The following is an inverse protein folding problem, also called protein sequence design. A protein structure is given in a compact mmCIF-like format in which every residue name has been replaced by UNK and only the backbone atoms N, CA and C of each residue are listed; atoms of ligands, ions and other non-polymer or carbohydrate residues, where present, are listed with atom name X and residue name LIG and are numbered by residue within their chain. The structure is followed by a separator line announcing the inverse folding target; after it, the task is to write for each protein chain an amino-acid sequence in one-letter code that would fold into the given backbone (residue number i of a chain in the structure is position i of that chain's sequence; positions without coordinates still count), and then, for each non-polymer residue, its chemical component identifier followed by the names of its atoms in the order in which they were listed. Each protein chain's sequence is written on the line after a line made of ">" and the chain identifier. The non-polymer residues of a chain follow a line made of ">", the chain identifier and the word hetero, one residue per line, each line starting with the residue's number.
data_IF_018957955258
#
_entry.id   IF_018957955258
#
_cell.length_a   1.000
_cell.length_b   1.000
_cell.length_c   1.000
_cell.angle_alpha   90.00
_cell.angle_beta   90.00
_cell.angle_gamma   90.00
#
_symmetry.space_group_name_H-M   'P 1'
#
loop_
_entity.id
_entity.type
_entity.pdbx_description
1 polymer ?
#
# COMPACT_ATOMS: atom_id res chain seq x y z
N UNK A 1 92.49 51.41 37.16
CA UNK A 1 92.54 51.71 35.38
C UNK A 1 91.70 50.34 34.93
N UNK A 2 91.76 49.32 34.96
CA UNK A 2 91.83 47.97 34.74
C UNK A 2 90.70 47.64 34.86
N UNK A 3 89.22 48.19 35.54
CA UNK A 3 87.77 47.92 35.72
C UNK A 3 87.66 48.41 34.19
N UNK A 4 87.38 49.80 34.21
CA UNK A 4 86.60 50.27 32.94
C UNK A 4 87.01 49.80 31.50
N UNK A 5 87.94 49.80 31.36
CA UNK A 5 88.70 48.46 30.16
C UNK A 5 88.37 46.96 30.45
N UNK A 6 87.21 46.18 31.49
CA UNK A 6 86.75 45.41 31.62
C UNK A 6 85.21 45.74 31.15
N UNK A 7 85.02 46.31 31.90
CA UNK A 7 83.57 46.72 31.30
C UNK A 7 82.91 46.78 30.06
N UNK A 8 83.67 48.14 29.17
CA UNK A 8 83.23 48.11 27.49
C UNK A 8 83.76 47.32 26.67
N UNK A 9 84.57 46.08 27.00
CA UNK A 9 85.10 45.19 26.31
C UNK A 9 83.86 43.94 26.52
N UNK A 10 82.89 43.85 27.72
CA UNK A 10 82.03 43.09 27.59
C UNK A 10 81.21 43.77 26.99
N UNK A 11 80.45 45.18 27.19
CA UNK A 11 79.45 45.70 26.27
C UNK A 11 79.58 45.54 24.68
N UNK A 12 80.36 45.43 24.15
CA UNK A 12 80.81 45.56 22.80
C UNK A 12 80.88 43.92 22.43
N UNK A 13 81.00 42.79 22.96
CA UNK A 13 81.38 41.69 22.90
C UNK A 13 79.25 41.62 22.95
N UNK A 14 78.58 41.60 24.17
CA UNK A 14 77.19 41.89 24.15
C UNK A 14 76.69 42.43 22.92
N UNK A 15 77.11 43.02 22.20
CA UNK A 15 76.89 44.14 21.02
C UNK A 15 76.97 43.29 19.56
N UNK A 16 77.92 42.65 19.78
CA UNK A 16 78.60 41.95 18.40
C UNK A 16 77.67 40.60 18.82
N UNK A 17 77.28 39.80 19.66
CA UNK A 17 76.41 38.87 19.78
C UNK A 17 75.07 39.17 19.77
N UNK A 18 74.66 40.01 20.05
CA UNK A 18 73.45 40.78 19.86
C UNK A 18 73.07 41.12 18.18
N UNK A 19 73.96 41.61 17.46
CA UNK A 19 74.18 41.96 16.17
C UNK A 19 74.28 40.67 15.34
N UNK A 20 74.99 39.43 16.05
CA UNK A 20 75.15 38.14 15.00
C UNK A 20 74.13 37.35 15.61
N UNK A 21 73.35 37.43 16.59
CA UNK A 21 71.90 36.94 16.93
C UNK A 21 70.86 37.39 15.66
N UNK A 22 71.02 38.30 15.69
CA UNK A 22 70.20 39.18 14.99
C UNK A 22 69.52 38.84 13.39
N UNK A 23 71.25 38.29 12.75
CA UNK A 23 71.68 38.26 11.54
C UNK A 23 71.12 36.92 11.63
N UNK A 24 71.70 35.99 12.13
CA UNK A 24 71.12 34.64 11.80
C UNK A 24 69.46 34.44 12.33
N UNK A 25 68.80 35.03 13.06
CA UNK A 25 67.19 35.32 13.12
C UNK A 25 66.59 35.55 11.50
N UNK A 26 67.25 36.68 11.03
CA UNK A 26 67.31 37.57 9.66
C UNK A 26 67.54 36.33 8.43
N UNK A 27 68.30 35.68 8.65
CA UNK A 27 68.49 34.63 7.60
C UNK A 27 67.58 33.19 7.89
N UNK A 28 67.18 32.76 9.04
CA UNK A 28 66.41 31.94 9.50
C UNK A 28 65.30 32.17 9.02
N UNK A 29 64.74 33.61 8.99
CA UNK A 29 63.12 34.00 9.05
C UNK A 29 63.10 34.50 7.14
N UNK A 30 64.05 34.25 6.57
CA UNK A 30 64.17 34.46 5.06
C UNK A 30 63.71 33.59 4.52
N UNK A 31 64.67 31.86 5.04
CA UNK A 31 64.46 30.44 4.71
C UNK A 31 62.91 30.27 4.84
N UNK A 32 62.59 30.59 6.27
CA UNK A 32 61.07 29.96 6.71
C UNK A 32 59.78 30.38 6.20
N UNK A 33 60.42 32.04 5.86
CA UNK A 33 58.43 32.95 5.52
C UNK A 33 58.02 32.24 4.43
N UNK A 34 58.93 31.37 3.02
CA UNK A 34 58.27 30.86 2.07
C UNK A 34 57.09 29.67 2.46
N UNK A 35 57.41 29.12 3.20
CA UNK A 35 57.07 28.09 3.79
C UNK A 35 55.74 28.00 4.90
N UNK A 36 55.95 29.44 5.72
CA UNK A 36 54.77 29.52 6.78
C UNK A 36 54.02 30.03 5.36
N UNK A 37 54.21 30.84 4.38
CA UNK A 37 53.14 32.12 3.41
C UNK A 37 52.19 30.51 2.73
N UNK A 38 53.62 30.01 1.94
CA UNK A 38 52.63 28.61 1.06
C UNK A 38 51.53 27.42 2.58
N UNK A 39 52.28 27.38 3.81
CA UNK A 39 51.24 26.52 4.65
C UNK A 39 49.90 27.70 4.82
N UNK A 40 49.80 28.63 4.96
CA UNK A 40 48.86 29.67 4.93
C UNK A 40 47.63 29.78 3.89
N UNK A 41 48.37 29.89 2.44
CA UNK A 41 48.14 29.76 1.09
C UNK A 41 46.84 28.51 0.99
N UNK A 42 47.62 27.56 1.50
CA UNK A 42 46.92 26.07 1.49
C UNK A 42 45.97 25.99 2.34
N UNK A 43 45.95 26.66 3.57
CA UNK A 43 45.02 26.62 4.78
C UNK A 43 43.75 27.41 4.12
N UNK A 44 43.87 28.93 3.46
CA UNK A 44 43.09 28.99 3.08
C UNK A 44 42.49 28.55 1.68
N UNK A 45 43.33 28.17 0.88
CA UNK A 45 42.50 27.35 0.02
C UNK A 45 41.15 26.11 0.38
N UNK A 46 42.10 25.40 1.56
CA UNK A 46 41.13 24.62 1.69
C UNK A 46 39.99 24.97 2.81
N UNK A 47 40.30 26.49 3.27
CA UNK A 47 38.80 26.95 3.81
C UNK A 47 38.17 27.36 2.87
N UNK A 48 38.51 27.91 1.44
CA UNK A 48 37.26 28.37 1.00
C UNK A 48 36.49 26.93 0.38
N UNK A 49 37.76 26.09 -0.44
CA UNK A 49 36.96 25.04 -0.60
C UNK A 49 36.04 24.38 0.36
N UNK A 50 36.37 24.23 1.23
CA UNK A 50 35.12 23.43 2.56
C UNK A 50 34.20 24.01 2.66
N UNK A 51 34.01 25.86 2.71
CA UNK A 51 33.17 26.70 2.73
C UNK A 51 32.37 26.64 1.37
N UNK A 52 32.60 26.79 0.45
CA UNK A 52 32.43 26.20 -0.80
C UNK A 52 31.12 24.87 -0.72
N UNK A 53 31.97 23.60 -0.27
CA UNK A 53 31.39 22.50 -0.32
C UNK A 53 30.29 22.72 0.66
N UNK A 54 30.70 23.24 1.80
CA UNK A 54 29.26 23.47 2.68
C UNK A 54 28.07 23.98 2.42
N UNK A 55 28.36 24.94 1.60
CA UNK A 55 27.67 26.00 0.82
C UNK A 55 26.42 25.22 0.09
N UNK A 56 27.30 24.71 -1.05
CA UNK A 56 27.03 23.73 -2.05
C UNK A 56 25.68 22.02 -1.26
N UNK A 57 26.35 21.38 -0.58
CA UNK A 57 25.47 20.80 0.32
C UNK A 57 24.46 21.51 1.24
N UNK A 58 24.09 21.97 1.53
CA UNK A 58 23.70 23.01 2.12
C UNK A 58 22.67 23.84 1.21
N UNK A 59 22.74 23.71 0.27
CA UNK A 59 21.97 24.66 -1.00
C UNK A 59 21.39 22.79 -1.71
N UNK A 60 21.87 21.72 -2.10
CA UNK A 60 21.20 21.07 -2.54
C UNK A 60 20.95 19.50 -1.91
N UNK A 61 21.67 19.16 -0.81
CA UNK A 61 21.76 18.12 -0.35
C UNK A 61 21.26 17.82 0.91
N UNK A 62 20.99 18.77 1.85
CA UNK A 62 20.20 18.87 3.17
C UNK A 62 18.62 18.69 3.06
N UNK A 63 18.20 18.39 4.19
CA UNK A 63 16.44 19.14 3.95
C UNK A 63 16.33 19.73 3.14
N UNK A 64 14.81 20.19 2.86
CA UNK A 64 14.17 20.97 2.31
C UNK A 64 13.75 21.92 3.05
N UNK A 65 13.37 21.65 4.36
CA UNK A 65 12.91 22.14 5.99
C UNK A 65 13.13 21.13 6.82
N UNK A 66 14.05 21.33 7.53
CA UNK A 66 14.35 20.74 9.20
C UNK A 66 13.59 20.49 9.78
N UNK A 67 12.53 21.44 10.03
CA UNK A 67 11.27 21.27 11.01
C UNK A 67 10.08 20.85 10.30
N UNK A 68 9.98 20.74 9.18
CA UNK A 68 8.88 20.59 8.40
C UNK A 68 8.92 18.58 8.57
N UNK A 69 8.19 17.70 9.54
CA UNK A 69 8.30 16.68 9.49
C UNK A 69 6.53 16.06 8.94
N UNK A 70 6.00 16.68 8.24
CA UNK A 70 4.38 16.08 7.62
C UNK A 70 4.73 15.76 7.03
N UNK A 71 4.22 14.71 6.84
CA UNK A 71 4.20 13.31 6.07
C UNK A 71 3.50 13.41 4.80
N UNK A 72 4.65 13.05 3.44
CA UNK A 72 3.84 13.17 2.50
C UNK A 72 3.87 11.96 1.73
N UNK A 73 2.86 11.58 0.65
CA UNK A 73 3.08 10.25 -0.02
C UNK A 73 3.13 10.00 -0.94
N UNK A 74 4.32 9.28 -1.45
CA UNK A 74 4.59 9.68 -3.08
C UNK A 74 4.59 7.86 -3.59
N UNK A 75 4.28 8.23 -4.96
CA UNK A 75 4.17 6.65 -5.52
C UNK A 75 5.24 6.66 -6.33
N UNK A 76 5.89 5.94 -6.65
CA UNK A 76 6.66 5.31 -7.80
C UNK A 76 6.52 4.35 -8.57
N UNK A 77 6.02 4.17 -9.27
CA UNK A 77 5.93 3.21 -10.03
C UNK A 77 7.15 2.21 -10.76
N UNK A 78 6.79 0.80 -11.58
CA UNK A 78 8.03 0.30 -11.76
C UNK A 78 8.14 0.75 -12.84
N UNK A 79 9.79 0.20 -13.28
CA UNK A 79 10.35 0.41 -14.34
C UNK A 79 10.92 2.27 -14.03
N UNK A 80 10.73 2.93 -13.20
CA UNK A 80 11.01 4.59 -13.11
C UNK A 80 12.57 4.57 -12.69
N UNK A 81 13.28 5.34 -13.71
CA UNK A 81 14.70 5.40 -13.63
C UNK A 81 15.12 6.14 -12.54
N UNK A 82 16.14 6.85 -11.93
CA UNK A 82 16.47 7.91 -10.94
C UNK A 82 16.19 8.89 -11.57
N UNK A 83 15.80 9.19 -13.03
CA UNK A 83 15.83 10.77 -13.39
C UNK A 83 14.01 10.90 -12.93
N UNK A 84 13.26 10.05 -13.28
CA UNK A 84 11.95 9.89 -13.52
C UNK A 84 11.29 10.21 -11.59
N UNK A 85 12.19 9.11 -10.76
CA UNK A 85 11.65 9.70 -9.36
C UNK A 85 12.40 11.21 -8.95
N UNK A 86 13.50 11.44 -9.45
CA UNK A 86 13.87 13.11 -8.99
C UNK A 86 13.06 14.04 -9.30
N UNK A 87 11.79 13.80 -10.63
CA UNK A 87 11.14 14.92 -11.40
C UNK A 87 9.65 14.15 -9.93
N UNK A 88 9.25 13.44 -9.43
CA UNK A 88 8.37 13.06 -8.59
C UNK A 88 8.23 13.51 -7.20
N UNK A 89 9.72 13.20 -6.57
CA UNK A 89 9.94 13.74 -5.33
C UNK A 89 10.04 15.60 -5.66
N UNK A 90 10.51 16.38 -6.30
CA UNK A 90 10.62 17.65 -6.60
C UNK A 90 8.96 18.15 -7.04
N UNK A 91 8.02 17.45 -6.93
CA UNK A 91 7.16 17.85 -7.65
C UNK A 91 6.00 17.46 -6.59
N UNK A 92 6.37 16.60 -5.56
CA UNK A 92 5.56 15.92 -4.29
C UNK A 92 4.68 17.05 -3.61
N UNK A 93 4.89 18.06 -3.46
CA UNK A 93 4.23 19.12 -2.45
C UNK A 93 3.13 19.80 -3.56
N UNK A 94 3.13 19.31 -5.15
CA UNK A 94 2.62 20.89 -5.80
C UNK A 94 2.87 21.88 -6.70
N UNK A 95 1.96 22.41 -7.06
CA UNK A 95 2.74 23.61 -8.02
C UNK A 95 2.75 24.72 -6.96
N UNK A 96 3.96 25.41 -6.67
CA UNK A 96 3.93 26.54 -5.91
C UNK A 96 4.85 26.43 -4.47
N UNK A 97 5.32 25.06 -3.95
CA UNK A 97 5.31 24.87 -3.10
C UNK A 97 7.28 24.10 -3.43
N UNK A 98 7.93 24.03 -2.56
CA UNK A 98 9.47 23.34 -2.30
C UNK A 98 8.82 22.08 -2.31
N UNK A 99 9.16 20.94 -3.47
CA UNK A 99 9.31 19.56 -3.21
C UNK A 99 9.93 19.14 -2.17
N UNK A 100 10.08 17.53 -1.87
CA UNK A 100 11.02 16.47 -0.98
C UNK A 100 12.42 16.82 -1.37
N UNK A 101 12.66 17.20 -2.56
CA UNK A 101 14.32 17.52 -2.80
C UNK A 101 14.00 18.86 -3.17
N UNK A 102 15.34 19.87 -3.66
CA UNK A 102 15.59 20.87 -3.63
C UNK A 102 15.87 21.26 -5.10
N UNK A 103 16.25 19.82 -5.85
CA UNK A 103 17.43 20.05 -7.14
C UNK A 103 17.00 18.56 -7.51
N UNK A 104 16.33 18.30 -9.07
CA UNK A 104 16.33 17.22 -9.75
C UNK A 104 17.78 16.28 -9.83
N UNK A 105 18.71 17.21 -10.31
CA UNK A 105 20.12 17.11 -11.18
C UNK A 105 20.91 16.50 -9.70
N UNK A 106 20.30 17.75 -8.52
CA UNK A 106 21.42 16.66 -7.33
C UNK A 106 21.19 15.48 -6.62
N UNK A 107 19.81 15.03 -6.73
CA UNK A 107 19.33 13.74 -6.48
C UNK A 107 20.08 12.59 -7.58
N UNK A 108 19.72 13.51 -8.70
CA UNK A 108 20.57 12.12 -9.55
C UNK A 108 22.00 11.80 -9.44
N UNK A 109 22.85 12.87 -9.51
CA UNK A 109 24.18 12.35 -9.44
C UNK A 109 24.75 12.14 -7.89
N UNK A 110 23.79 12.09 -6.98
CA UNK A 110 23.38 11.13 -5.35
C UNK A 110 23.78 10.11 -6.00
N UNK A 111 22.58 9.51 -6.67
CA UNK A 111 22.37 8.07 -7.17
C UNK A 111 22.91 7.48 -7.74
N UNK A 112 23.73 8.44 -9.07
CA UNK A 112 24.74 8.10 -9.78
C UNK A 112 25.87 7.40 -9.17
N UNK A 113 26.55 8.43 -8.10
CA UNK A 113 27.66 8.25 -7.69
C UNK A 113 27.63 7.42 -6.11
N UNK A 114 26.41 7.48 -5.40
CA UNK A 114 26.32 6.38 -4.70
C UNK A 114 26.23 4.70 -5.13
N UNK A 115 26.12 4.50 -6.53
CA UNK A 115 26.09 3.34 -7.04
C UNK A 115 24.37 2.82 -6.56
N UNK A 116 23.74 3.62 -6.14
CA UNK A 116 22.12 3.14 -5.69
C UNK A 116 21.29 3.24 -6.70
N UNK A 117 21.76 3.63 -8.21
CA UNK A 117 20.51 3.72 -9.10
C UNK A 117 19.72 2.71 -9.59
N UNK A 118 20.22 1.21 -9.25
CA UNK A 118 20.02 0.33 -9.61
C UNK A 118 19.00 -0.92 -8.51
N UNK A 119 19.14 -0.11 -7.19
CA UNK A 119 18.87 -0.98 -6.11
C UNK A 119 17.38 0.01 -5.77
N UNK A 120 17.29 1.18 -6.11
CA UNK A 120 15.85 2.06 -6.03
C UNK A 120 14.99 1.17 -6.30
N UNK A 121 13.83 0.95 -5.83
CA UNK A 121 12.44 0.08 -5.32
C UNK A 121 11.31 0.75 -5.80
N UNK A 122 10.64 0.44 -6.76
CA UNK A 122 8.86 0.64 -6.90
C UNK A 122 8.02 1.01 -5.42
N UNK A 123 7.38 1.38 -5.29
CA UNK A 123 6.74 1.67 -4.22
C UNK A 123 5.79 2.81 -3.82
N UNK A 124 5.01 2.75 -2.79
CA UNK A 124 4.27 3.79 -1.65
C UNK A 124 4.90 4.26 -0.77
N UNK A 125 5.65 5.49 -0.95
CA UNK A 125 6.81 5.88 0.04
C UNK A 125 6.22 7.00 1.03
N UNK A 126 5.97 6.80 2.17
CA UNK A 126 5.90 8.25 2.80
C UNK A 126 7.50 8.79 3.85
N UNK A 127 7.35 10.37 2.76
CA UNK A 127 8.69 10.83 3.34
C UNK A 127 8.24 12.29 3.79
N UNK A 128 9.20 13.00 3.97
CA UNK A 128 8.75 14.44 4.63
C UNK A 128 10.18 15.62 4.13
N UNK A 129 9.80 16.86 4.30
CA UNK A 129 10.34 17.86 4.09
C UNK A 129 12.05 17.88 4.53
N UNK A 130 11.81 17.55 6.29
CA UNK A 130 12.85 17.48 7.03
C UNK A 130 13.79 15.94 6.54
N UNK A 131 13.83 15.29 5.84
CA UNK A 131 14.61 14.23 4.98
C UNK A 131 15.42 14.64 3.89
N UNK A 132 16.73 14.41 4.18
CA UNK A 132 18.05 15.05 3.21
C UNK A 132 17.71 13.70 1.81
N UNK A 133 18.10 14.03 1.29
CA UNK A 133 18.83 13.19 -0.27
C UNK A 133 18.89 11.91 -0.03
N UNK A 134 20.14 11.33 0.99
CA UNK A 134 20.68 10.08 1.45
C UNK A 134 19.69 9.85 2.12
N UNK A 135 18.54 9.97 3.24
CA UNK A 135 17.36 9.17 4.06
C UNK A 135 16.65 8.76 3.36
N UNK A 136 16.13 10.08 2.02
CA UNK A 136 15.17 9.67 0.95
C UNK A 136 15.38 8.37 0.02
N UNK A 137 16.94 8.71 -0.47
CA UNK A 137 17.13 7.08 -1.03
C UNK A 137 17.31 6.15 -0.16
N UNK A 138 17.70 6.24 0.88
CA UNK A 138 17.62 5.08 1.58
C UNK A 138 16.55 4.45 1.65
N UNK A 139 15.37 4.99 2.29
CA UNK A 139 14.11 4.66 2.18
C UNK A 139 13.69 3.67 1.14
N UNK A 140 14.19 4.17 0.12
CA UNK A 140 13.53 4.24 -1.41
C UNK A 140 13.93 3.11 -1.92
N UNK A 141 15.32 2.76 -1.33
CA UNK A 141 16.24 1.40 -1.81
C UNK A 141 15.75 0.62 -0.91
N UNK A 142 15.77 0.38 0.72
CA UNK A 142 14.92 -0.58 1.46
C UNK A 142 13.88 -0.79 0.87
N UNK A 143 13.11 -0.06 0.26
CA UNK A 143 11.78 -0.80 -0.48
C UNK A 143 10.74 -0.90 0.65
N UNK A 144 9.48 -0.52 0.48
CA UNK A 144 8.33 -0.84 1.32
C UNK A 144 8.78 -2.61 1.17
N UNK A 145 8.49 -3.42 2.27
CA UNK A 145 8.56 -4.56 3.16
C UNK A 145 7.61 -5.02 1.75
N UNK A 146 7.38 -6.58 1.49
CA UNK A 146 6.48 -6.84 0.57
C UNK A 146 5.46 -6.98 1.43
N UNK A 147 4.06 -6.49 1.14
CA UNK A 147 2.79 -6.47 1.67
C UNK A 147 2.60 -7.58 2.12
N UNK A 148 2.13 -7.89 3.31
CA UNK A 148 1.74 -9.56 3.64
C UNK A 148 0.65 -9.88 2.98
N UNK A 149 0.75 -10.70 2.39
CA UNK A 149 -0.74 -11.54 1.85
C UNK A 149 -1.24 -12.39 2.71
N UNK A 150 -2.29 -12.74 2.65
CA UNK A 150 -3.05 -13.69 3.09
C UNK A 150 -4.12 -14.30 2.03
N UNK A 151 -4.33 -15.65 1.88
CA UNK A 151 -4.60 -16.43 1.30
C UNK A 151 -5.90 -17.33 2.33
N UNK A 152 -6.99 -17.46 1.34
CA UNK A 152 -8.13 -17.85 2.48
C UNK A 152 -9.60 -18.31 0.88
N UNK A 153 -9.96 -19.40 1.25
CA UNK A 153 -10.66 -20.29 0.24
C UNK A 153 -12.17 -20.53 0.98
N UNK A 154 -13.09 -19.81 0.36
CA UNK A 154 -13.96 -19.94 0.43
C UNK A 154 -15.18 -21.40 -0.49
N UNK A 155 -15.85 -22.41 0.49
CA UNK A 155 -16.19 -23.13 -0.29
C UNK A 155 -17.53 -22.90 -1.39
N UNK A 156 -17.96 -23.87 -2.22
CA UNK A 156 -19.22 -23.74 -2.72
C UNK A 156 -20.71 -24.03 -1.65
N UNK A 157 -21.54 -23.45 -1.59
CA UNK A 157 -22.86 -23.39 -0.69
C UNK A 157 -22.47 -22.76 0.53
N UNK A 158 -21.52 -21.85 1.01
CA UNK A 158 -21.33 -21.26 1.77
C UNK A 158 -22.02 -19.49 1.95
N UNK A 159 -23.25 -19.67 3.19
CA UNK A 159 -23.61 -18.48 3.44
C UNK A 159 -22.95 -17.64 3.65
N UNK A 160 -23.20 -16.05 3.47
CA UNK A 160 -22.27 -14.90 3.73
C UNK A 160 -22.05 -14.66 5.41
N UNK A 161 -22.94 -15.08 6.41
CA UNK A 161 -22.94 -15.10 7.44
C UNK A 161 -21.53 -16.14 7.70
N UNK A 162 -21.47 -17.41 7.39
CA UNK A 162 -20.83 -18.43 7.33
C UNK A 162 -19.06 -17.39 6.95
N UNK A 163 -19.10 -17.06 5.55
CA UNK A 163 -17.78 -16.27 5.33
C UNK A 163 -17.70 -15.12 6.07
N UNK A 164 -18.19 -14.48 6.81
CA UNK A 164 -17.89 -13.40 8.05
C UNK A 164 -17.05 -14.32 9.30
N UNK A 165 -17.79 -15.13 9.72
CA UNK A 165 -17.26 -16.21 11.21
C UNK A 165 -16.16 -16.78 10.13
N UNK A 166 -15.70 -17.65 9.40
CA UNK A 166 -14.81 -17.95 8.59
C UNK A 166 -13.56 -16.91 8.65
N UNK A 167 -13.33 -15.76 7.96
CA UNK A 167 -12.31 -14.63 7.91
C UNK A 167 -12.12 -14.05 8.81
N UNK A 168 -13.21 -13.79 9.82
CA UNK A 168 -12.67 -13.72 11.47
C UNK A 168 -11.44 -14.81 12.01
N UNK A 169 -11.94 -16.00 11.74
CA UNK A 169 -10.79 -17.43 12.57
C UNK A 169 -10.20 -17.04 11.66
N UNK A 170 -9.79 -16.83 10.50
CA UNK A 170 -8.52 -17.10 9.49
C UNK A 170 -7.70 -15.87 9.73
N UNK A 171 -8.15 -14.66 10.93
CA UNK A 171 -7.18 -13.97 11.21
C UNK A 171 -7.43 -13.07 9.88
N UNK A 172 -8.19 -12.79 9.16
CA UNK A 172 -8.54 -11.48 7.70
C UNK A 172 -9.35 -10.85 8.31
N UNK A 173 -10.58 -11.17 8.77
CA UNK A 173 -11.24 -9.84 9.60
C UNK A 173 -10.78 -9.68 10.90
N UNK A 174 -10.99 -8.63 11.67
CA UNK A 174 -11.10 -8.24 13.33
C UNK A 174 -12.44 -8.77 13.77
N UNK A 175 -13.93 -8.40 13.09
CA UNK A 175 -15.31 -8.10 13.40
C UNK A 175 -15.63 -8.92 12.44
N UNK A 176 -17.15 -9.22 12.29
CA UNK A 176 -17.97 -9.52 11.13
C UNK A 176 -18.69 -8.31 11.05
N UNK A 177 -19.13 -7.28 11.82
CA UNK A 177 -20.40 -6.48 11.85
C UNK A 177 -20.04 -5.55 10.59
N UNK A 178 -18.85 -4.77 9.91
CA UNK A 178 -19.02 -4.39 8.92
C UNK A 178 -18.87 -4.72 7.61
N UNK A 179 -17.84 -6.33 7.10
CA UNK A 179 -18.31 -7.45 6.68
C UNK A 179 -20.07 -7.29 6.22
N UNK A 180 -20.81 -7.97 7.23
CA UNK A 180 -21.89 -8.05 7.15
C UNK A 180 -23.06 -7.02 6.77
N UNK A 181 -22.33 -5.88 7.32
CA UNK A 181 -23.52 -4.60 6.73
C UNK A 181 -23.24 -4.26 5.31
N UNK A 182 -21.74 -4.44 5.01
CA UNK A 182 -21.78 -4.17 3.32
C UNK A 182 -22.28 -4.50 2.90
N UNK A 183 -22.35 -6.04 3.07
CA UNK A 183 -22.96 -7.17 2.30
C UNK A 183 -24.66 -7.22 2.68
N UNK A 184 -25.28 -6.56 3.10
CA UNK A 184 -26.63 -6.60 3.84
C UNK A 184 -27.08 -5.09 2.98
N UNK A 185 -26.41 -4.27 2.81
CA UNK A 185 -26.67 -3.05 2.42
C UNK A 185 -26.84 -3.05 0.67
N UNK A 186 -25.30 -3.29 0.46
CA UNK A 186 -25.28 -3.85 -1.07
C UNK A 186 -24.88 -1.98 -1.89
N UNK A 187 -25.05 -0.57 -0.94
CA UNK A 187 -24.52 0.32 -1.41
C UNK A 187 -23.64 0.87 -2.15
N UNK A 188 -22.73 0.33 -1.37
CA UNK A 188 -21.12 0.47 -1.76
C UNK A 188 -20.73 -0.49 -3.00
N UNK A 189 -21.65 -0.74 -3.89
CA UNK A 189 -21.15 -1.86 -4.73
C UNK A 189 -22.41 -1.85 -5.81
N UNK A 190 -22.89 -0.37 -5.74
CA UNK A 190 -24.21 -0.60 -7.31
C UNK A 190 -22.86 -0.21 -8.42
N UNK A 191 -21.97 0.00 -8.60
CA UNK A 191 -21.32 -0.53 -10.27
C UNK A 191 -21.68 -1.72 -10.70
N UNK A 192 -22.14 -2.99 -10.13
CA UNK A 192 -21.83 -4.28 -10.64
C UNK A 192 -23.83 -4.17 -11.20
N UNK A 193 -23.59 -4.71 -12.38
CA UNK A 193 -25.86 -4.58 -13.12
C UNK A 193 -26.33 -5.43 -12.06
N UNK A 194 -25.84 -6.80 -11.49
CA UNK A 194 -26.47 -7.72 -10.57
C UNK A 194 -26.95 -6.82 -9.66
N UNK A 195 -26.05 -5.99 -8.87
CA UNK A 195 -26.49 -5.88 -7.25
C UNK A 195 -26.84 -4.31 -7.62
N UNK A 196 -27.12 -3.46 -8.68
CA UNK A 196 -27.93 -2.46 -9.14
C UNK A 196 -29.91 -3.05 -9.36
N UNK A 197 -30.01 -4.29 -10.34
CA UNK A 197 -30.39 -4.93 -10.47
C UNK A 197 -31.62 -5.27 -9.42
N UNK A 198 -31.37 -6.12 -7.96
CA UNK A 198 -31.56 -6.25 -6.86
C UNK A 198 -31.94 -4.81 -6.01
N UNK A 199 -31.29 -3.81 -5.77
CA UNK A 199 -31.30 -2.86 -5.28
C UNK A 199 -32.85 -1.72 -6.13
N UNK A 200 -33.21 -1.98 -7.29
CA UNK A 200 -33.81 -0.91 -7.97
C UNK A 200 -35.02 -2.43 -7.95
N UNK A 201 -35.56 -3.57 -7.82
CA UNK A 201 -36.04 -4.64 -7.41
C UNK A 201 -36.96 -3.95 -6.39
N UNK A 202 -38.16 -4.31 -6.22
CA UNK A 202 -39.11 -4.39 -4.91
C UNK A 202 -38.32 -5.57 -3.72
N UNK A 203 -38.05 -6.21 -3.85
CA UNK A 203 -37.28 -7.38 -2.70
C UNK A 203 -35.76 -7.19 -1.84
N UNK A 204 -35.36 -6.39 -2.39
CA UNK A 204 -33.90 -5.91 -1.63
C UNK A 204 -34.33 -5.63 0.00
N UNK A 205 -35.71 -4.81 0.14
CA UNK A 205 -35.94 -4.92 1.67
C UNK A 205 -36.42 -6.21 2.46
N UNK A 206 -36.39 -7.57 1.73
CA UNK A 206 -37.01 -8.64 2.02
C UNK A 206 -35.28 -9.31 1.96
N UNK A 207 -34.84 -8.79 1.76
CA UNK A 207 -33.43 -9.81 2.29
C UNK A 207 -32.81 -9.44 3.16
N UNK A 208 -32.07 -10.64 3.42
CA UNK A 208 -30.92 -10.83 4.85
C UNK A 208 -29.95 -10.12 4.27
N UNK A 209 -29.37 -10.57 3.13
CA UNK A 209 -28.50 -9.76 2.64
C UNK A 209 -28.68 -9.45 1.14
N UNK A 210 -28.09 -8.62 0.89
CA UNK A 210 -28.47 -7.91 -1.12
C UNK A 210 -27.35 -8.81 -1.83
N UNK A 211 -25.89 -8.91 -1.25
CA UNK A 211 -25.02 -10.01 -1.69
C UNK A 211 -25.38 -11.50 -1.56
N UNK A 212 -26.22 -11.88 -1.39
CA UNK A 212 -26.03 -13.15 -0.66
C UNK A 212 -26.39 -14.23 -2.15
N UNK A 213 -25.51 -15.00 -2.29
CA UNK A 213 -25.30 -15.93 -3.75
C UNK A 213 -24.10 -15.34 -4.36
N UNK A 214 -23.68 -13.71 -4.62
CA UNK A 214 -23.14 -13.03 -5.24
C UNK A 214 -21.51 -13.35 -4.50
N UNK A 215 -21.02 -12.94 -3.61
CA UNK A 215 -19.53 -13.75 -2.91
C UNK A 215 -19.31 -14.74 -3.51
N UNK A 216 -18.22 -15.02 -4.82
CA UNK A 216 -17.97 -16.40 -5.96
C UNK A 216 -17.20 -17.39 -5.06
N UNK A 217 -17.35 -18.51 -4.88
CA UNK A 217 -16.44 -19.52 -4.21
C UNK A 217 -15.34 -19.34 -5.22
N UNK A 218 -14.21 -19.26 -4.36
CA UNK A 218 -12.58 -19.39 -5.00
C UNK A 218 -11.80 -19.56 -3.62
N UNK A 219 -10.68 -19.47 -4.29
CA UNK A 219 -9.56 -19.55 -3.35
C UNK A 219 -9.14 -17.80 -3.61
N UNK A 220 -8.88 -17.18 -2.90
CA UNK A 220 -8.56 -15.23 -3.15
C UNK A 220 -7.33 -15.15 -2.26
N UNK A 221 -6.34 -14.40 -2.51
CA UNK A 221 -5.16 -13.65 -2.31
C UNK A 221 -5.54 -12.43 -1.99
N UNK A 222 -5.34 -11.75 -0.78
CA UNK A 222 -4.95 -10.41 -0.22
C UNK A 222 -4.13 -9.91 0.40
N UNK A 223 -4.31 -8.54 0.58
CA UNK A 223 -3.49 -7.95 1.38
C UNK A 223 -3.84 -8.19 3.03
N UNK A 224 -2.86 -8.09 3.76
CA UNK A 224 -3.28 -8.22 5.40
C UNK A 224 -4.06 -7.15 5.68
N UNK A 225 -3.29 -5.71 5.09
CA UNK A 225 -4.40 -4.14 5.32
C UNK A 225 -5.64 -3.79 4.58
N UNK A 226 -5.99 -5.14 3.98
CA UNK A 226 -7.27 -4.96 3.12
C UNK A 226 -8.47 -4.07 3.58
N UNK A 227 -9.18 -3.60 3.15
CA UNK A 227 -10.65 -3.68 4.04
C UNK A 227 -11.53 -4.38 3.23
N UNK A 228 -12.83 -4.46 4.38
CA UNK A 228 -13.56 -5.42 3.97
C UNK A 228 -14.04 -5.79 2.57
N UNK A 229 -14.74 -3.81 2.45
CA UNK A 229 -14.89 -4.12 1.21
C UNK A 229 -13.88 -4.25 -0.03
N UNK A 230 -12.70 -4.32 -0.26
CA UNK A 230 -11.99 -4.81 -0.57
C UNK A 230 -11.85 -5.98 -1.22
N UNK A 231 -12.21 -6.94 -0.16
CA UNK A 231 -12.39 -8.20 0.26
C UNK A 231 -13.84 -9.10 -0.64
N UNK A 232 -14.66 -8.27 -0.17
CA UNK A 232 -15.92 -8.32 -0.98
C UNK A 232 -15.95 -7.86 -2.83
N UNK A 233 -15.30 -6.66 -3.08
CA UNK A 233 -14.94 -6.40 -4.02
C UNK A 233 -14.28 -7.30 -5.17
N UNK A 234 -13.54 -8.06 -4.38
CA UNK A 234 -12.83 -9.12 -5.31
C UNK A 234 -13.49 -10.82 -5.61
N UNK A 235 -14.43 -10.80 -4.82
CA UNK A 235 -15.43 -12.10 -4.53
C UNK A 235 -16.05 -11.61 -5.50
N UNK A 236 -17.32 -10.49 -5.67
CA UNK A 236 -17.95 -9.70 -7.04
C UNK A 236 -17.24 -9.97 -8.02
N UNK A 237 -16.51 -9.27 -8.26
CA UNK A 237 -15.53 -9.43 -9.74
C UNK A 237 -15.19 -10.69 -10.05
N UNK A 238 -14.44 -11.63 -9.16
CA UNK A 238 -14.84 -13.21 -9.53
C UNK A 238 -15.93 -13.59 -9.82
N UNK A 239 -17.34 -13.47 -9.19
CA UNK A 239 -18.72 -13.32 -9.64
C UNK A 239 -18.69 -12.99 -10.90
N UNK A 240 -18.41 -11.77 -11.83
CA UNK A 240 -18.74 -11.27 -13.06
C UNK A 240 -17.75 -11.73 -14.18
N UNK A 241 -16.52 -12.33 -13.74
CA UNK A 241 -15.49 -12.99 -14.70
C UNK A 241 -16.09 -14.73 -15.18
N UNK A 242 -16.85 -14.84 -14.12
CA UNK A 242 -17.13 -16.29 -14.23
C UNK A 242 -18.79 -16.16 -14.56
N UNK A 243 -19.71 -15.38 -14.63
CA UNK A 243 -20.63 -15.69 -15.13
C UNK A 243 -20.82 -14.54 -16.17
N UNK A 244 -20.20 -15.35 -17.30
CA UNK A 244 -20.28 -14.52 -19.03
C UNK A 244 -21.48 -14.38 -19.42
N UNK A 245 -21.19 -13.21 -20.49
CA UNK A 245 -22.35 -12.85 -21.69
C UNK A 245 -23.09 -13.91 -21.71
N UNK A 246 -22.17 -15.28 -22.03
CA UNK A 246 -22.78 -16.89 -22.99
C UNK A 246 -24.04 -16.87 -21.56
N UNK A 247 -24.07 -16.99 -19.96
CA UNK A 247 -25.11 -17.22 -19.48
C UNK A 247 -26.10 -16.17 -19.14
N UNK A 248 -25.36 -14.95 -19.24
CA UNK A 248 -26.31 -13.89 -19.82
C UNK A 248 -27.53 -14.00 -20.62
N UNK A 249 -27.02 -14.56 -21.85
CA UNK A 249 -28.00 -14.94 -22.75
C UNK A 249 -28.68 -15.74 -22.23
N UNK A 250 -28.34 -17.14 -21.96
CA UNK A 250 -28.99 -17.97 -21.53
C UNK A 250 -30.24 -17.76 -20.48
N UNK A 251 -30.27 -16.96 -19.93
CA UNK A 251 -31.26 -16.51 -18.85
C UNK A 251 -32.02 -15.73 -19.04
N UNK A 252 -31.80 -14.90 -19.99
CA UNK A 252 -32.75 -14.59 -21.02
C UNK A 252 -33.80 -15.19 -22.24
N UNK A 253 -33.03 -16.49 -22.28
CA UNK A 253 -33.70 -17.49 -22.92
C UNK A 253 -34.56 -18.20 -22.55
N UNK A 254 -34.23 -18.58 -20.75
CA UNK A 254 -35.20 -18.82 -20.09
C UNK A 254 -36.12 -18.17 -19.15
N UNK A 255 -35.65 -17.16 -20.22
CA UNK A 255 -36.97 -16.02 -19.21
C UNK A 255 -36.77 -15.46 -17.50
N UNK A 256 -35.53 -15.45 -17.24
CA UNK A 256 -34.76 -15.96 -16.27
C UNK A 256 -34.20 -14.58 -16.07
N UNK A 257 -33.88 -13.58 -14.95
CA UNK A 257 -33.28 -12.90 -14.39
C UNK A 257 -32.05 -13.70 -13.72
N UNK A 258 -30.90 -12.81 -13.73
CA UNK A 258 -29.59 -13.08 -12.95
C UNK A 258 -30.14 -14.00 -11.58
N UNK A 259 -30.68 -12.76 -10.70
CA UNK A 259 -30.88 -13.19 -9.14
C UNK A 259 -31.88 -14.12 -9.35
N UNK A 260 -32.78 -14.36 -9.82
CA UNK A 260 -33.68 -15.78 -9.98
C UNK A 260 -32.58 -17.11 -10.65
N UNK A 261 -31.63 -17.16 -11.87
CA UNK A 261 -30.68 -18.09 -12.13
C UNK A 261 -29.92 -18.28 -10.44
N UNK A 262 -29.38 -17.47 -9.72
CA UNK A 262 -28.48 -17.53 -8.88
C UNK A 262 -29.54 -18.35 -7.46
N UNK A 263 -30.30 -17.53 -7.25
CA UNK A 263 -31.10 -18.46 -6.15
C UNK A 263 -31.19 -19.78 -6.68
N UNK A 264 -31.81 -19.87 -8.19
CA UNK A 264 -31.79 -20.95 -8.32
C UNK A 264 -30.90 -22.37 -8.07
N UNK A 265 -30.14 -21.77 -8.57
CA UNK A 265 -28.52 -22.36 -8.37
C UNK A 265 -28.09 -22.87 -7.12
N UNK A 266 -28.33 -21.94 -6.34
CA UNK A 266 -27.99 -21.93 -4.85
C UNK A 266 -29.10 -23.05 -3.74
N UNK A 267 -30.24 -22.96 -4.51
CA UNK A 267 -31.63 -24.34 -3.95
C UNK A 267 -30.64 -25.65 -4.28
N UNK A 268 -30.17 -25.82 -5.91
CA UNK A 268 -29.54 -27.36 -6.40
C UNK A 268 -28.16 -27.37 -5.45
N UNK A 269 -27.45 -26.20 -5.29
CA UNK A 269 -26.20 -26.73 -4.49
C UNK A 269 -26.74 -27.17 -3.37
N UNK A 270 -27.27 -27.06 -2.20
CA UNK A 270 -28.14 -27.39 -1.29
C UNK A 270 -28.29 -28.72 -1.43
N UNK A 271 -29.52 -29.01 -2.33
CA UNK A 271 -30.23 -30.07 -1.91
C UNK A 271 -29.51 -31.57 -3.12
N UNK A 272 -28.76 -30.96 -3.93
CA UNK A 272 -28.21 -32.35 -4.59
C UNK A 272 -26.49 -32.17 -4.79
N UNK A 273 -25.51 -33.45 -5.10
CA UNK A 273 -24.01 -33.29 -5.44
C UNK A 273 -24.00 -33.13 -6.79
N UNK A 274 -22.96 -32.76 -6.95
CA UNK A 274 -22.61 -32.21 -8.48
C UNK A 274 -22.85 -32.70 -9.42
N UNK A 275 -23.46 -34.39 -9.68
CA UNK A 275 -23.54 -35.63 -10.90
C UNK A 275 -24.84 -35.78 -10.64
N UNK A 276 -25.46 -35.07 -9.67
CA UNK A 276 -27.19 -34.79 -9.95
C UNK A 276 -27.95 -33.55 -10.01
N UNK A 277 -27.03 -32.34 -9.94
CA UNK A 277 -27.40 -31.38 -9.82
C UNK A 277 -28.42 -30.98 -11.72
N UNK A 278 -27.94 -32.01 -12.49
CA UNK A 278 -29.02 -31.46 -14.53
C UNK A 278 -30.37 -32.10 -13.67
N UNK A 279 -30.47 -32.89 -12.50
CA UNK A 279 -31.42 -33.98 -12.48
C UNK A 279 -32.34 -32.87 -11.57
N UNK A 280 -31.61 -32.60 -10.45
CA UNK A 280 -32.48 -31.17 -9.94
C UNK A 280 -33.21 -29.94 -10.21
N UNK A 281 -32.36 -29.68 -11.22
CA UNK A 281 -32.57 -28.20 -11.87
C UNK A 281 -33.66 -28.89 -12.93
N UNK A 282 -33.84 -29.78 -13.52
CA UNK A 282 -35.00 -30.06 -14.12
C UNK A 282 -36.34 -30.66 -13.37
N UNK A 283 -36.39 -31.03 -12.13
CA UNK A 283 -37.50 -31.02 -11.32
C UNK A 283 -38.07 -29.51 -10.99
N UNK A 284 -36.92 -28.71 -10.67
CA UNK A 284 -37.59 -27.47 -10.17
C UNK A 284 -37.98 -26.47 -11.17
N UNK A 285 -37.31 -26.56 -12.63
CA UNK A 285 -37.79 -25.54 -13.73
C UNK A 285 -39.38 -26.68 -14.50
N UNK A 286 -39.19 -27.89 -14.33
CA UNK A 286 -40.89 -28.45 -14.62
C UNK A 286 -41.97 -28.13 -13.16
N UNK A 287 -41.34 -27.62 -11.88
CA UNK A 287 -42.22 -27.25 -11.11
C UNK A 287 -42.58 -25.73 -11.55
N UNK A 288 -41.69 -25.32 -11.51
CA UNK A 288 -41.68 -23.56 -11.81
C UNK A 288 -42.97 -23.60 -13.64
N UNK A 289 -42.29 -24.29 -14.59
CA UNK A 289 -43.48 -24.37 -15.25
C UNK A 289 -45.19 -24.93 -15.15
N UNK A 290 -45.27 -25.32 -14.05
CA UNK A 290 -46.52 -25.56 -13.85
C UNK A 290 -47.31 -25.46 -12.93
N UNK A 291 -46.46 -24.12 -12.56
CA UNK A 291 -47.08 -22.93 -11.43
C UNK A 291 -47.47 -23.72 -10.04
N UNK A 292 -46.36 -24.84 -9.77
CA UNK A 292 -46.12 -25.68 -8.36
C UNK A 292 -45.11 -24.77 -7.51
N UNK A 293 -45.07 -25.12 -6.05
CA UNK A 293 -44.47 -24.75 -5.23
C UNK A 293 -43.39 -25.81 -5.11
N UNK A 294 -41.94 -25.10 -5.22
CA UNK A 294 -40.67 -25.70 -5.27
C UNK A 294 -40.45 -27.00 -4.43
N UNK A 295 -41.41 -26.69 -2.95
CA UNK A 295 -41.24 -27.39 -1.92
C UNK A 295 -39.87 -27.96 -1.22
N UNK A 296 -38.74 -27.26 -1.52
CA UNK A 296 -37.43 -27.70 -1.34
C UNK A 296 -36.85 -27.00 0.20
N UNK A 297 -36.55 -28.09 0.98
CA UNK A 297 -35.44 -27.68 2.47
C UNK A 297 -34.94 -26.88 2.77
N UNK A 298 -34.05 -26.74 1.47
CA UNK A 298 -32.80 -25.87 1.08
C UNK A 298 -32.92 -24.20 1.96
N UNK A 299 -34.19 -23.96 1.46
CA UNK A 299 -34.37 -22.69 2.21
C UNK A 299 -34.91 -22.55 3.26
N UNK A 300 -35.44 -23.88 3.82
CA UNK A 300 -36.00 -23.69 5.74
C UNK A 300 -34.41 -23.89 6.24
N UNK A 301 -33.15 -24.45 5.53
CA UNK A 301 -32.06 -24.51 6.27
C UNK A 301 -31.49 -23.42 6.70
N UNK A 302 -31.65 -22.77 5.52
CA UNK A 302 -31.39 -21.14 5.85
C UNK A 302 -32.30 -20.09 6.31
N UNK A 303 -33.37 -20.11 6.72
CA UNK A 303 -34.43 -19.94 7.30
C UNK A 303 -34.07 -19.95 9.02
N UNK A 304 -33.59 -21.07 9.68
CA UNK A 304 -33.49 -21.62 10.53
C UNK A 304 -32.19 -21.99 10.79
N UNK A 305 -31.82 -21.53 10.17
CA UNK A 305 -29.85 -21.40 10.43
C UNK A 305 -28.93 -22.92 10.76
N UNK A 306 -29.92 -23.77 10.81
CA UNK A 306 -29.49 -25.24 10.52
C UNK A 306 -28.63 -25.78 10.05
N UNK A 307 -27.53 -26.66 10.50
CA UNK A 307 -26.19 -27.43 9.63
C UNK A 307 -26.56 -29.15 9.79
N UNK A 308 -26.86 -29.91 8.96
CA UNK A 308 -26.81 -31.66 8.96
C UNK A 308 -28.14 -31.45 9.60
N UNK A 309 -29.74 -30.81 9.29
CA UNK A 309 -30.95 -31.29 9.83
C UNK A 309 -31.37 -31.85 8.67
N UNK A 310 -31.84 -33.23 8.86
CA UNK A 310 -32.73 -33.88 7.30
C UNK A 310 -33.68 -33.38 7.23
N UNK A 311 -34.53 -33.48 8.56
CA UNK A 311 -36.32 -33.28 8.61
C UNK A 311 -36.79 -31.88 9.31
N UNK A 312 -37.59 -31.33 8.66
CA UNK A 312 -37.97 -30.11 9.37
C UNK A 312 -39.74 -30.37 9.77
N UNK A 313 -40.24 -29.90 11.01
CA UNK A 313 -41.11 -30.41 11.00
C UNK A 313 -42.61 -29.56 10.01
N UNK A 314 -43.52 -30.31 10.13
CA UNK A 314 -44.85 -29.79 9.96
C UNK A 314 -45.20 -27.46 9.79
N UNK A 315 -45.11 -27.56 11.51
CA UNK A 315 -44.69 -26.35 11.56
C UNK A 315 -43.68 -25.46 11.03
N UNK A 316 -42.54 -25.78 10.86
CA UNK A 316 -41.44 -25.09 10.58
C UNK A 316 -41.50 -25.21 8.70
N UNK A 317 -42.20 -26.30 7.98
CA UNK A 317 -42.69 -26.02 6.93
C UNK A 317 -43.97 -25.08 6.44
N UNK A 318 -44.72 -24.18 7.56
CA UNK A 318 -45.55 -23.39 7.60
C UNK A 318 -44.85 -22.13 8.09
N UNK A 319 -43.57 -22.27 8.63
CA UNK A 319 -43.55 -20.41 8.63
C UNK A 319 -43.29 -18.90 7.65
N UNK A 320 -43.68 -18.18 8.02
CA UNK A 320 -44.04 -16.93 7.46
C UNK A 320 -42.80 -16.30 7.50
N UNK A 321 -42.27 -16.93 6.30
CA UNK A 321 -41.33 -16.31 5.38
C UNK A 321 -40.57 -15.79 3.73
N UNK A 322 -40.49 -15.18 3.59
CA UNK A 322 -40.46 -14.86 1.76
C UNK A 322 -39.64 -16.00 0.75
N UNK A 323 -38.99 -16.75 1.91
CA UNK A 323 -37.86 -17.52 1.46
C UNK A 323 -38.26 -19.21 1.04
N UNK A 324 -39.73 -19.21 2.52
CA UNK A 324 -40.59 -20.59 2.23
C UNK A 324 -40.86 -21.41 1.34
N UNK A 325 -40.46 -21.70 -0.05
CA UNK A 325 -40.75 -22.77 -0.85
C UNK A 325 -41.94 -23.39 -0.30
N UNK A 326 -42.36 -23.66 0.73
CA UNK A 326 -43.22 -24.30 0.84
C UNK A 326 -44.77 -23.94 0.47
N UNK A 327 -44.69 -22.26 1.10
CA UNK A 327 -45.81 -21.52 1.10
C UNK A 327 -45.96 -20.79 0.20
#
# INVERSE_FOLDING_TARGET
>A
MEEKWSADAMDDEARLEGRRKRVKRRKAWKGLRPFIIGALSVGICVAVLWGGLRVLLREYVYPVNEEDATPITVIIEKGSGASTIAKVLYEACGEGEQGLIRSKAAFKIYVDFTGKASTLQAGTYILSKNMDIAQIVDVICMGNPPRQTAKFTIPEGMEIADIAEKLVKEGILSDTSKFLELCKTGEEFKEYGFVTAILSGGDAAQRDYVLEGYLFPDTYQIYTDSSEKTIITKMLLRFNDVFTDEYLARAQELGMSVDEVVTLASMIEKEAKTADFSKVSAVFHNRLEKDMRLESDAPLKYIFKTKGVLDFTSEQMQSDSPYNTYT
#
